data_IF_633397274309
#
_entry.id   IF_633397274309
#
_cell.length_a   1.000
_cell.length_b   1.000
_cell.length_c   1.000
_cell.angle_alpha   90.00
_cell.angle_beta   90.00
_cell.angle_gamma   90.00
#
_symmetry.space_group_name_H-M   'P 1'
#
loop_
_entity.id
_entity.type
_entity.pdbx_description
1 polymer ?
#
# COMPACT_ATOMS: atom_id res chain seq x y z
N UNK A 1 -15.84 18.32 -1.36
CA UNK A 1 -14.57 18.58 -0.57
C UNK A 1 -13.66 17.18 0.31
N UNK A 2 -12.60 17.14 0.30
CA UNK A 2 -12.21 15.87 1.11
C UNK A 2 -11.21 16.43 2.65
N UNK A 3 -11.99 16.21 3.57
CA UNK A 3 -11.57 16.22 4.83
C UNK A 3 -10.97 14.95 5.77
N UNK A 4 -10.41 15.64 6.37
CA UNK A 4 -9.82 14.26 7.49
C UNK A 4 -9.23 14.58 9.05
N UNK A 5 -10.51 15.94 9.71
CA UNK A 5 -10.58 16.03 10.76
C UNK A 5 -11.62 17.17 11.18
N UNK A 6 -11.58 17.33 12.12
CA UNK A 6 -12.58 18.44 13.01
C UNK A 6 -11.76 19.60 13.01
N UNK A 7 -10.84 19.56 13.03
CA UNK A 7 -9.69 21.10 13.16
C UNK A 7 -9.66 21.94 11.96
N UNK A 8 -10.35 21.21 10.67
CA UNK A 8 -10.06 21.39 9.30
C UNK A 8 -11.30 21.83 8.19
N UNK A 9 -12.28 21.46 9.54
CA UNK A 9 -13.27 22.07 8.37
C UNK A 9 -13.87 23.47 8.12
N UNK A 10 -13.21 24.31 9.36
CA UNK A 10 -13.78 26.21 8.98
C UNK A 10 -13.39 26.65 7.74
N UNK A 11 -11.70 26.33 6.88
CA UNK A 11 -11.93 26.75 5.93
C UNK A 11 -12.61 26.11 4.64
N UNK A 12 -12.63 25.28 4.29
CA UNK A 12 -13.65 24.11 3.30
C UNK A 12 -14.97 24.33 3.52
N UNK A 13 -15.66 24.53 4.68
CA UNK A 13 -16.68 25.10 4.90
C UNK A 13 -17.25 26.73 4.50
N UNK A 14 -16.41 27.48 4.95
CA UNK A 14 -15.98 28.91 4.08
C UNK A 14 -16.25 28.71 2.59
N UNK A 15 -15.58 28.06 2.27
CA UNK A 15 -15.64 27.61 0.75
C UNK A 15 -16.19 26.99 0.44
N UNK A 16 -17.14 26.32 0.72
CA UNK A 16 -18.17 25.32 0.32
C UNK A 16 -19.39 26.58 0.36
N UNK A 17 -19.65 27.10 1.29
CA UNK A 17 -20.91 28.24 1.51
C UNK A 17 -20.75 28.92 0.30
N UNK A 18 -19.87 29.60 -0.09
CA UNK A 18 -19.41 30.48 -1.34
C UNK A 18 -19.73 29.84 -2.50
N UNK A 19 -19.46 28.52 -2.34
CA UNK A 19 -20.02 28.08 -3.90
C UNK A 19 -21.47 27.38 -3.84
N UNK A 20 -21.74 27.20 -3.04
CA UNK A 20 -23.41 26.85 -2.91
C UNK A 20 -24.27 28.29 -2.92
N UNK A 21 -23.68 29.60 -2.52
CA UNK A 21 -24.05 30.49 -2.66
C UNK A 21 -24.35 31.07 -4.54
N UNK A 22 -23.02 30.36 -4.65
CA UNK A 22 -23.29 30.08 -6.20
C UNK A 22 -23.85 29.01 -6.96
N UNK A 23 -24.65 28.56 -5.81
CA UNK A 23 -25.33 27.75 -7.03
C UNK A 23 -24.96 25.95 -7.10
N UNK A 24 -23.61 25.69 -7.02
CA UNK A 24 -22.64 24.83 -6.96
C UNK A 24 -23.26 23.48 -5.86
N UNK A 25 -23.46 22.47 -6.21
CA UNK A 25 -23.45 21.41 -5.84
C UNK A 25 -22.27 21.05 -4.49
N UNK A 26 -21.61 20.78 -3.30
CA UNK A 26 -20.19 20.59 -3.01
C UNK A 26 -20.09 19.50 -2.24
N UNK A 27 -20.48 17.78 -2.39
CA UNK A 27 -20.43 16.76 -2.17
C UNK A 27 -19.11 16.84 -0.63
N UNK A 28 -19.27 15.85 0.16
CA UNK A 28 -18.92 16.03 0.99
C UNK A 28 -17.78 14.44 1.50
N UNK A 29 -16.60 13.94 0.87
CA UNK A 29 -16.00 12.99 1.20
C UNK A 29 -15.04 13.14 2.10
N UNK A 30 -15.15 12.47 3.42
CA UNK A 30 -14.34 12.34 4.70
C UNK A 30 -13.89 11.12 5.17
N UNK A 31 -12.44 10.81 5.14
CA UNK A 31 -11.82 10.09 6.04
C UNK A 31 -11.33 10.25 6.97
N UNK A 32 -11.28 9.19 7.75
CA UNK A 32 -10.82 9.52 9.20
C UNK A 32 -9.18 8.46 9.67
N UNK A 33 -8.12 9.58 9.35
CA UNK A 33 -6.98 8.37 9.35
C UNK A 33 -6.05 8.73 11.11
N UNK A 34 -5.85 7.54 12.09
CA UNK A 34 -5.38 6.78 13.14
C UNK A 34 -4.42 6.80 12.88
N UNK A 35 -3.20 7.07 11.90
CA UNK A 35 -1.63 6.41 11.62
C UNK A 35 -2.11 4.82 11.52
N UNK A 36 -3.25 4.15 11.94
CA UNK A 36 -2.63 2.68 11.90
C UNK A 36 -3.32 1.80 10.94
N UNK A 37 -4.53 3.21 10.19
CA UNK A 37 -5.12 2.28 9.38
C UNK A 37 -5.07 3.16 7.69
N UNK A 38 -4.81 2.32 6.94
CA UNK A 38 -5.26 2.74 5.28
C UNK A 38 -6.40 3.03 4.84
N UNK A 39 -7.44 2.23 5.80
CA UNK A 39 -8.91 2.13 5.01
C UNK A 39 -9.28 3.35 4.38
N UNK A 40 -9.75 3.74 3.62
CA UNK A 40 -10.00 5.14 2.99
C UNK A 40 -11.57 5.10 1.88
N UNK A 41 -11.96 4.74 2.29
CA UNK A 41 -13.43 4.17 1.84
C UNK A 41 -13.98 5.49 0.83
N UNK A 42 -14.18 7.13 1.68
CA UNK A 42 -14.42 8.08 1.18
C UNK A 42 -13.49 8.48 0.13
N UNK A 43 -11.99 8.21 0.08
CA UNK A 43 -10.96 8.43 -0.92
C UNK A 43 -11.48 7.28 -2.23
N UNK A 44 -12.03 6.26 -1.87
CA UNK A 44 -11.72 5.26 -2.92
C UNK A 44 -13.87 5.39 -3.95
N UNK A 45 -14.82 6.27 -2.75
CA UNK A 45 -15.79 6.30 -3.81
C UNK A 45 -15.30 8.14 -4.29
N UNK A 46 -14.52 8.85 -3.95
CA UNK A 46 -14.43 9.98 -4.78
C UNK A 46 -13.39 9.98 -6.13
N UNK A 47 -12.82 8.41 -5.72
CA UNK A 47 -11.69 8.48 -7.19
C UNK A 47 -13.01 7.62 -8.30
N UNK A 48 -13.50 6.84 -8.06
CA UNK A 48 -14.79 6.03 -8.22
C UNK A 48 -16.24 7.15 -9.53
N UNK A 49 -16.33 8.53 -8.54
CA UNK A 49 -17.19 9.51 -8.83
C UNK A 49 -16.22 10.23 -10.11
N UNK A 50 -15.20 10.33 -10.11
CA UNK A 50 -14.27 11.22 -10.34
C UNK A 50 -13.83 10.71 -12.17
N UNK A 51 -13.71 8.88 -12.45
CA UNK A 51 -14.26 8.46 -12.97
C UNK A 51 -14.89 8.16 -13.83
N UNK A 52 -16.28 8.33 -13.67
CA UNK A 52 -17.53 8.56 -13.74
C UNK A 52 -17.63 9.82 -13.93
N UNK A 53 -17.12 10.73 -14.44
CA UNK A 53 -17.10 11.89 -15.27
C UNK A 53 -18.22 12.86 -14.10
N UNK A 54 -18.31 12.42 -12.91
CA UNK A 54 -19.32 13.07 -11.97
C UNK A 54 -18.78 14.20 -11.22
N UNK A 55 -17.68 14.08 -11.38
CA UNK A 55 -16.83 15.49 -10.19
C UNK A 55 -16.05 16.35 -11.47
N UNK A 56 -15.54 17.22 -11.29
CA UNK A 56 -15.41 18.34 -12.27
C UNK A 56 -14.01 18.95 -11.54
N UNK A 57 -14.46 19.20 -10.53
CA UNK A 57 -12.97 19.78 -9.53
C UNK A 57 -13.14 19.17 -8.15
N UNK A 58 -11.87 19.11 -7.64
CA UNK A 58 -11.59 18.18 -6.34
C UNK A 58 -10.65 19.43 -5.10
N UNK A 59 -11.37 19.46 -4.03
CA UNK A 59 -11.05 20.75 -3.39
C UNK A 59 -10.72 20.49 -2.37
N UNK A 60 -9.27 20.41 -1.38
CA UNK A 60 -8.76 19.78 -0.43
C UNK A 60 -7.96 21.06 0.43
N UNK A 61 -8.32 20.67 1.69
CA UNK A 61 -7.57 21.39 2.72
C UNK A 61 -5.86 21.81 2.31
N UNK A 62 -5.47 20.59 2.54
CA UNK A 62 -4.13 20.40 2.20
C UNK A 62 -4.01 18.63 1.49
N UNK A 63 -2.38 19.20 1.06
CA UNK A 63 -2.19 17.94 0.21
C UNK A 63 -1.89 16.60 0.82
N UNK A 64 -1.45 16.54 1.90
CA UNK A 64 -1.07 15.56 2.88
C UNK A 64 -2.58 14.84 3.15
N UNK A 65 -3.54 15.38 2.43
CA UNK A 65 -5.06 14.42 2.77
C UNK A 65 -5.21 13.64 1.64
N UNK A 66 -4.12 13.69 0.50
CA UNK A 66 -4.62 12.85 -0.75
C UNK A 66 -3.43 11.73 -0.59
N UNK A 67 -2.09 12.23 -0.52
CA UNK A 67 -1.13 11.18 -0.75
C UNK A 67 -0.08 11.57 0.47
N UNK A 68 0.16 10.29 1.29
CA UNK A 68 1.66 9.99 1.57
C UNK A 68 2.85 9.99 1.12
N UNK A 69 3.12 9.88 -0.32
CA UNK A 69 4.11 9.90 -0.74
C UNK A 69 4.02 10.80 -2.15
N UNK A 70 5.16 11.31 -2.87
CA UNK A 70 5.42 11.79 -4.07
C UNK A 70 4.84 11.65 -4.95
N UNK A 71 4.98 10.19 -5.11
CA UNK A 71 4.97 8.77 -6.41
C UNK A 71 3.18 9.20 -6.21
N UNK A 72 2.73 8.81 -5.52
CA UNK A 72 1.56 8.44 -4.92
C UNK A 72 0.75 9.84 -5.25
N UNK A 73 0.79 11.25 -5.09
CA UNK A 73 0.72 12.44 -4.96
C UNK A 73 0.08 12.35 -6.76
N UNK A 74 1.89 12.51 -7.74
CA UNK A 74 1.98 12.74 -9.15
C UNK A 74 1.39 11.45 -9.94
N UNK A 75 0.70 11.09 -9.67
CA UNK A 75 0.07 9.65 -10.42
C UNK A 75 -1.49 10.10 -10.03
N UNK A 76 -1.58 10.73 -9.09
CA UNK A 76 -3.21 11.12 -9.15
C UNK A 76 -3.18 12.27 -9.89
N UNK A 77 -2.49 13.31 -9.78
CA UNK A 77 -2.40 14.86 -10.47
C UNK A 77 -2.15 14.27 -11.52
N UNK A 78 -1.78 13.23 -12.34
CA UNK A 78 -1.49 12.88 -14.20
C UNK A 78 -2.85 12.45 -14.19
N UNK A 79 -3.53 11.97 -13.42
CA UNK A 79 -4.97 11.19 -13.65
C UNK A 79 -5.87 12.09 -13.27
N UNK A 80 -5.79 13.09 -12.85
CA UNK A 80 -6.59 14.37 -12.78
C UNK A 80 -6.44 15.28 -13.97
N UNK A 81 -5.53 15.44 -14.44
CA UNK A 81 -5.33 16.47 -15.49
C UNK A 81 -5.99 15.33 -17.28
N UNK A 82 -5.35 14.20 -16.70
CA UNK A 82 -6.29 13.34 -17.83
C UNK A 82 -7.66 13.44 -18.04
N UNK A 83 -8.50 13.27 -16.93
CA UNK A 83 -9.71 13.12 -16.98
C UNK A 83 -10.24 14.74 -16.83
N UNK A 84 -9.90 15.78 -16.94
CA UNK A 84 -9.81 17.16 -16.83
C UNK A 84 -11.03 17.72 -15.59
N UNK A 85 -10.50 17.14 -14.40
CA UNK A 85 -10.58 17.33 -13.51
C UNK A 85 -9.72 18.43 -12.68
N UNK A 86 -10.29 19.39 -12.93
CA UNK A 86 -9.30 20.44 -11.73
C UNK A 86 -8.87 19.85 -10.32
N UNK A 87 -8.01 20.39 -9.69
CA UNK A 87 -7.43 20.11 -8.13
C UNK A 87 -7.19 21.34 -7.40
N UNK A 88 -7.65 21.74 -6.37
CA UNK A 88 -7.43 22.69 -5.73
C UNK A 88 -7.15 22.28 -3.97
N UNK A 89 -6.07 23.19 -3.67
CA UNK A 89 -5.79 22.63 -2.27
C UNK A 89 -5.65 24.46 -1.78
N UNK A 90 -6.58 24.66 -0.66
CA UNK A 90 -6.58 25.90 -0.27
C UNK A 90 -5.45 26.43 0.38
N UNK A 91 -4.80 25.61 1.16
CA UNK A 91 -3.99 26.27 2.28
C UNK A 91 -2.78 26.08 1.88
N UNK A 92 -2.37 24.97 1.05
CA UNK A 92 -0.89 25.26 -0.05
C UNK A 92 -0.85 26.06 -0.92
N UNK A 93 -1.89 26.69 -1.59
CA UNK A 93 -2.38 27.69 -2.64
C UNK A 93 -2.11 26.88 -4.08
N UNK A 94 -2.52 25.67 -4.21
CA UNK A 94 -2.38 25.00 -5.69
C UNK A 94 -3.55 24.82 -6.51
N UNK A 95 -3.21 25.37 -7.46
CA UNK A 95 -4.45 25.14 -8.37
C UNK A 95 -3.98 24.59 -9.70
N UNK A 96 -4.29 23.30 -10.01
CA UNK A 96 -4.12 22.66 -11.65
C UNK A 96 -4.75 23.52 -12.59
N UNK A 97 -5.57 24.39 -12.27
CA UNK A 97 -6.34 24.98 -13.64
C UNK A 97 -5.36 26.25 -13.49
N UNK A 98 -4.16 26.70 -12.85
CA UNK A 98 -3.39 28.04 -12.66
C UNK A 98 -1.83 27.33 -13.79
N UNK A 99 -1.02 27.84 -14.32
CA UNK A 99 0.54 27.99 -14.80
C UNK A 99 1.11 27.82 -13.89
N UNK A 100 0.97 28.58 -12.80
CA UNK A 100 2.00 28.44 -11.31
C UNK A 100 1.34 27.35 -10.84
N UNK A 101 0.47 26.51 -10.28
CA UNK A 101 -0.24 25.13 -9.97
C UNK A 101 -0.11 24.03 -10.60
N UNK A 102 0.16 24.67 -11.84
CA UNK A 102 0.68 23.01 -12.85
C UNK A 102 2.59 23.33 -12.76
N UNK A 103 3.40 23.92 -12.84
CA UNK A 103 4.95 24.18 -12.32
C UNK A 103 4.69 23.39 -10.98
N UNK A 104 4.09 23.82 -10.19
CA UNK A 104 4.40 23.26 -8.97
C UNK A 104 3.89 21.59 -8.64
N UNK A 105 3.21 21.01 -9.51
CA UNK A 105 3.03 19.48 -9.34
C UNK A 105 3.84 19.22 -10.51
N UNK A 106 4.55 19.53 -11.50
CA UNK A 106 5.45 19.14 -12.15
C UNK A 106 6.79 18.95 -11.56
N UNK A 107 7.31 20.10 -10.74
CA UNK A 107 8.78 20.16 -8.88
C UNK A 107 8.02 18.89 -8.47
N UNK A 108 6.58 19.00 -8.48
CA UNK A 108 6.79 17.42 -7.03
C UNK A 108 6.54 16.08 -7.71
N UNK A 109 6.77 15.95 -9.48
CA UNK A 109 6.85 14.86 -9.60
C UNK A 109 8.10 14.61 -10.04
N UNK A 110 9.34 15.59 -10.62
CA UNK A 110 10.49 15.08 -10.61
C UNK A 110 11.11 15.40 -9.03
N UNK A 111 10.68 15.67 -8.18
CA UNK A 111 10.96 14.95 -6.74
C UNK A 111 10.99 13.73 -6.41
N UNK A 112 9.24 13.51 -6.63
CA UNK A 112 9.21 11.77 -6.85
C UNK A 112 10.27 10.51 -7.40
N UNK A 113 10.56 11.54 -8.84
CA UNK A 113 11.12 10.50 -10.17
C UNK A 113 12.47 10.33 -9.30
N UNK A 114 12.85 11.72 -8.60
CA UNK A 114 14.30 11.70 -7.35
C UNK A 114 14.31 10.68 -6.75
N UNK A 115 13.66 10.69 -6.01
CA UNK A 115 13.62 9.98 -4.61
C UNK A 115 13.55 8.30 -4.75
N UNK A 116 12.91 7.58 -6.06
CA UNK A 116 12.57 6.63 -7.20
C UNK A 116 14.04 6.03 -7.27
N UNK A 117 14.83 7.29 -8.15
CA UNK A 117 16.39 6.86 -8.26
C UNK A 117 17.36 6.53 -7.59
N UNK A 118 17.14 7.88 -6.77
CA UNK A 118 18.05 7.29 -5.35
C UNK A 118 17.68 6.39 -4.42
N UNK A 119 16.36 5.99 -4.60
CA UNK A 119 15.83 4.50 -3.53
C UNK A 119 16.93 3.37 -4.55
N UNK A 120 16.84 3.49 -5.95
CA UNK A 120 16.89 2.33 -6.69
C UNK A 120 18.99 2.31 -6.74
N UNK A 121 19.73 3.50 -6.60
CA UNK A 121 21.03 3.35 -6.41
C UNK A 121 21.49 2.82 -4.99
N UNK A 122 20.59 3.12 -4.42
CA UNK A 122 20.92 2.10 -2.52
C UNK A 122 20.40 0.85 -2.42
N UNK A 123 19.43 0.35 -3.46
CA UNK A 123 19.21 -1.32 -3.63
C UNK A 123 20.48 -1.48 -3.87
N UNK A 124 20.62 -0.99 -5.55
CA UNK A 124 21.87 -1.81 -6.15
C UNK A 124 22.86 -1.58 -5.39
N UNK A 125 23.57 -0.92 -5.09
CA UNK A 125 25.09 -0.15 -4.11
C UNK A 125 24.81 -1.60 -2.99
N UNK A 126 23.84 -1.89 -2.22
CA UNK A 126 23.65 -2.89 -1.06
C UNK A 126 23.74 -4.61 -1.71
N UNK A 127 22.90 -4.31 -3.11
CA UNK A 127 22.93 -5.67 -3.75
C UNK A 127 24.63 -5.97 -4.14
N UNK A 128 25.14 -5.28 -4.92
CA UNK A 128 26.81 -5.42 -5.13
C UNK A 128 27.44 -5.39 -4.18
N UNK A 129 27.47 -4.79 -2.83
CA UNK A 129 28.30 -4.63 -1.30
C UNK A 129 27.82 -6.21 -1.18
N UNK A 130 27.08 -6.98 -1.35
CA UNK A 130 26.22 -8.49 -0.67
C UNK A 130 26.77 -9.46 -1.94
N UNK A 131 26.55 -9.09 -2.99
CA UNK A 131 27.59 -10.34 -3.70
C UNK A 131 28.85 -9.84 -3.60
N UNK A 132 29.74 -8.80 -3.28
CA UNK A 132 31.14 -9.03 -2.76
C UNK A 132 31.66 -9.31 -1.40
N UNK A 133 30.45 -9.63 -0.75
CA UNK A 133 30.51 -10.67 0.34
C UNK A 133 30.46 -12.01 0.07
N UNK A 134 29.20 -12.26 -0.69
CA UNK A 134 29.63 -13.72 -0.65
C UNK A 134 30.48 -14.08 -1.92
N UNK A 135 31.36 -13.56 -2.25
CA UNK A 135 32.30 -13.96 -3.53
C UNK A 135 33.63 -13.87 -2.62
N UNK A 136 33.99 -13.34 -1.61
CA UNK A 136 34.99 -13.15 -0.51
C UNK A 136 34.76 -14.54 0.33
N UNK A 137 33.61 -15.15 0.89
CA UNK A 137 33.09 -16.17 1.56
C UNK A 137 33.54 -17.25 0.56
N UNK A 138 33.33 -17.71 -0.41
CA UNK A 138 33.36 -18.61 -1.61
C UNK A 138 34.79 -18.68 -1.75
N UNK A 139 35.84 -17.66 -1.89
CA UNK A 139 37.12 -17.91 -2.11
C UNK A 139 37.98 -17.87 -1.07
N UNK A 140 37.48 -17.97 0.24
CA UNK A 140 37.85 -18.28 1.64
C UNK A 140 37.73 -19.77 1.69
N UNK A 141 36.48 -20.42 0.88
CA UNK A 141 36.43 -21.78 0.90
C UNK A 141 35.20 -22.33 2.11
N UNK A 142 34.66 -20.89 2.42
CA UNK A 142 33.60 -20.68 3.20
C UNK A 142 32.21 -20.77 2.76
N UNK A 143 30.85 -21.64 3.52
CA UNK A 143 29.65 -21.58 3.03
C UNK A 143 28.96 -20.13 3.12
N UNK A 144 28.56 -19.74 1.85
CA UNK A 144 28.14 -18.13 2.22
C UNK A 144 26.48 -18.51 2.93
N UNK A 145 25.66 -17.47 3.71
CA UNK A 145 24.19 -17.79 4.13
C UNK A 145 23.40 -17.63 2.89
N UNK A 146 22.21 -18.37 3.00
CA UNK A 146 21.23 -18.30 2.22
C UNK A 146 20.60 -17.58 1.42
N UNK A 147 20.44 -16.95 0.24
CA UNK A 147 19.57 -16.16 -0.45
C UNK A 147 18.42 -15.85 -0.97
N UNK A 148 17.91 -15.47 0.48
CA UNK A 148 16.47 -15.24 0.13
C UNK A 148 16.13 -14.06 -1.00
N UNK A 149 15.60 -14.83 -2.45
CA UNK A 149 14.92 -14.54 -3.11
C UNK A 149 13.45 -13.89 -2.88
N UNK A 150 13.30 -12.84 -2.37
CA UNK A 150 11.96 -11.88 -2.12
C UNK A 150 11.00 -12.76 -1.85
N UNK A 151 11.29 -13.31 -0.97
CA UNK A 151 10.11 -13.58 0.49
C UNK A 151 10.37 -14.09 1.68
N UNK A 152 9.80 -15.05 2.42
CA UNK A 152 9.99 -15.58 3.48
C UNK A 152 10.23 -17.03 3.41
N UNK A 153 11.89 -17.33 3.53
CA UNK A 153 12.66 -18.14 3.55
C UNK A 153 11.67 -19.63 2.56
N UNK A 154 11.73 -19.94 1.32
CA UNK A 154 11.12 -20.72 0.26
C UNK A 154 11.50 -22.08 1.20
N UNK A 155 11.62 -22.67 1.80
CA UNK A 155 12.05 -24.25 2.37
C UNK A 155 12.09 -24.00 4.00
N UNK A 156 11.19 -23.65 4.97
CA UNK A 156 10.76 -25.03 5.73
C UNK A 156 11.06 -25.85 5.21
N UNK A 157 11.09 -26.92 5.75
CA UNK A 157 11.34 -28.29 5.02
C UNK A 157 9.31 -28.66 5.64
N UNK A 158 8.49 -29.07 4.72
CA UNK A 158 7.45 -29.24 4.81
C UNK A 158 7.14 -30.15 5.93
N UNK A 159 6.80 -30.01 7.13
CA UNK A 159 6.96 -30.35 8.33
C UNK A 159 6.42 -31.55 8.24
N UNK A 160 5.62 -31.91 7.41
CA UNK A 160 4.66 -32.90 6.82
C UNK A 160 5.21 -33.44 5.16
N UNK A 161 5.85 -34.90 5.81
CA UNK A 161 6.58 -35.63 4.34
C UNK A 161 4.88 -36.42 4.21
N UNK A 162 5.24 -37.03 2.75
CA UNK A 162 4.08 -37.95 2.70
C UNK A 162 4.11 -38.59 3.72
N UNK A 163 5.20 -39.68 4.29
CA UNK A 163 5.00 -40.34 5.07
C UNK A 163 4.24 -39.73 6.54
N UNK A 164 4.44 -38.94 6.84
CA UNK A 164 3.94 -38.34 7.97
C UNK A 164 2.26 -37.93 7.45
N UNK A 165 2.58 -37.23 6.43
CA UNK A 165 0.51 -37.25 5.47
C UNK A 165 -0.11 -38.52 5.76
N UNK A 166 0.10 -39.71 5.24
CA UNK A 166 -0.21 -40.96 5.15
C UNK A 166 -0.40 -41.36 6.85
N UNK A 167 0.42 -40.87 7.56
CA UNK A 167 0.09 -41.56 9.25
C UNK A 167 -0.89 -40.77 9.84
N UNK A 168 -1.13 -39.10 9.75
CA UNK A 168 -2.50 -38.00 9.81
C UNK A 168 -3.47 -39.26 9.42
N UNK A 169 -3.79 -39.65 8.04
CA UNK A 169 -4.86 -39.93 7.48
C UNK A 169 -5.12 -41.26 8.32
N UNK A 170 -3.95 -42.37 8.44
CA UNK A 170 -4.40 -43.72 8.64
C UNK A 170 -4.90 -43.28 10.30
N UNK A 171 -4.30 -42.82 11.06
CA UNK A 171 -4.68 -42.19 12.68
C UNK A 171 -6.02 -41.64 12.72
N UNK A 172 -5.99 -40.74 12.27
CA UNK A 172 -7.49 -40.14 11.45
C UNK A 172 -9.00 -41.11 11.29
N UNK A 173 -8.49 -42.24 10.40
CA UNK A 173 -9.48 -43.29 10.13
C UNK A 173 -9.40 -44.12 11.40
N UNK A 174 -8.99 -44.54 12.85
CA UNK A 174 -8.52 -45.01 13.53
C UNK A 174 -9.64 -43.80 14.85
N UNK A 175 -10.27 -42.93 14.62
CA UNK A 175 -10.88 -42.07 14.63
C UNK A 175 -10.19 -41.30 16.19
N UNK A 176 -8.75 -41.44 16.19
CA UNK A 176 -8.00 -40.68 17.12
C UNK A 176 -8.38 -38.65 16.67
N UNK A 177 -7.91 -38.45 17.90
CA UNK A 177 -8.61 -36.60 17.98
C UNK A 177 -7.32 -36.18 17.35
N UNK A 178 -7.77 -35.02 16.76
CA UNK A 178 -6.53 -34.48 16.34
C UNK A 178 -5.48 -33.76 17.47
N UNK A 179 -5.82 -33.29 18.49
CA UNK A 179 -4.83 -32.81 19.23
C UNK A 179 -4.11 -33.79 20.08
N UNK A 180 -3.80 -35.36 19.92
CA UNK A 180 -3.08 -36.72 19.81
C UNK A 180 -2.36 -36.50 18.98
N UNK A 181 -2.86 -37.03 17.88
CA UNK A 181 -1.88 -36.66 16.04
C UNK A 181 -0.95 -35.44 16.38
N UNK A 182 -1.31 -34.25 16.76
CA UNK A 182 -0.43 -33.29 16.89
C UNK A 182 0.44 -33.65 17.49
N UNK A 183 0.10 -33.98 18.66
CA UNK A 183 1.26 -34.32 19.83
C UNK A 183 1.82 -35.28 19.30
N UNK A 184 1.92 -36.27 18.98
CA UNK A 184 2.12 -37.47 18.78
C UNK A 184 3.22 -37.11 17.45
N UNK A 185 2.84 -36.60 16.51
CA UNK A 185 4.10 -36.10 15.36
C UNK A 185 4.52 -35.00 15.37
N UNK A 186 4.35 -34.42 16.41
CA UNK A 186 5.43 -33.06 16.89
C UNK A 186 5.01 -31.93 15.83
N UNK A 187 3.66 -32.11 16.03
CA UNK A 187 2.86 -30.96 14.94
C UNK A 187 1.73 -29.71 15.62
N UNK A 188 2.04 -28.75 14.69
CA UNK A 188 0.49 -28.11 14.81
C UNK A 188 -0.70 -28.27 14.70
N UNK A 189 -1.50 -28.09 15.78
CA UNK A 189 -2.98 -28.54 15.47
C UNK A 189 -3.67 -28.24 14.36
N UNK A 190 -2.92 -27.05 13.83
CA UNK A 190 -3.62 -26.47 12.62
C UNK A 190 -2.43 -27.05 11.21
N UNK A 191 -1.41 -27.16 11.52
CA UNK A 191 -0.89 -28.08 10.53
C UNK A 191 -1.62 -29.34 10.26
N UNK A 192 -2.27 -30.24 10.95
CA UNK A 192 -3.23 -31.84 10.92
C UNK A 192 -4.61 -31.06 10.69
N UNK A 193 -4.71 -29.81 10.31
CA UNK A 193 -6.29 -29.59 9.92
C UNK A 193 -5.70 -29.66 8.66
N UNK A 194 -4.93 -28.68 8.36
CA UNK A 194 -4.61 -28.49 6.80
C UNK A 194 -4.42 -29.18 5.77
N UNK A 195 -3.68 -30.35 6.76
CA UNK A 195 -3.67 -31.98 6.12
C UNK A 195 -4.96 -32.05 5.49
N UNK A 196 -5.65 -32.38 6.87
CA UNK A 196 -6.75 -33.32 6.59
C UNK A 196 -8.21 -32.00 5.45
N UNK A 197 -8.04 -31.28 5.26
CA UNK A 197 -8.73 -30.32 4.69
C UNK A 197 -8.22 -30.38 3.22
N UNK A 198 -7.39 -30.67 2.99
CA UNK A 198 -6.32 -30.88 1.78
C UNK A 198 -6.48 -32.40 1.02
N UNK A 199 -6.80 -33.88 1.81
CA UNK A 199 -7.02 -35.04 1.42
C UNK A 199 -8.56 -35.34 1.11
#
# INVERSE_FOLDING_TARGET
>A
AHAHSKQHRPGLETWAKDQHAAGQAVPWYTDTFTGKSMDRPAMTRLLADIRAGKVKSVVVWRLDRLGRTAKGLTALFDELVALKVNFVSLKDGIDLGTPAGRLIANVLASVASYETEVRAERIAAGKAAKAAKIEAILKAGGTPPPVNKGGRPKGIPNKVTPTVQTMILKMKREKKKVALIARELNLSRQTVYEVLRRA
#
